data_IF_217367836438
#
_entry.id   IF_217367836438
#
_cell.length_a   1.000
_cell.length_b   1.000
_cell.length_c   1.000
_cell.angle_alpha   90.00
_cell.angle_beta   90.00
_cell.angle_gamma   90.00
#
_symmetry.space_group_name_H-M   'P 1'
#
loop_
_entity.id
_entity.type
_entity.pdbx_description
1 polymer ?
#
# COMPACT_ATOMS: atom_id res chain seq x y z
N UNK A 1 56.37 -76.42 141.48
CA UNK A 1 55.60 -76.68 143.06
C UNK A 1 53.87 -77.95 142.31
N UNK A 2 54.72 -79.31 141.96
CA UNK A 2 54.52 -80.29 143.27
C UNK A 2 53.04 -80.21 143.95
N UNK A 3 52.58 -81.59 144.08
CA UNK A 3 52.21 -82.70 144.88
C UNK A 3 50.42 -81.97 145.56
N UNK A 4 49.66 -82.74 145.85
CA UNK A 4 49.48 -84.41 146.08
C UNK A 4 48.21 -84.83 146.18
N UNK A 5 48.16 -85.80 145.69
CA UNK A 5 47.13 -86.85 146.23
C UNK A 5 45.90 -86.79 147.16
N UNK A 6 44.89 -87.77 146.05
CA UNK A 6 43.85 -88.63 146.53
C UNK A 6 43.29 -89.82 145.80
N UNK A 7 43.78 -90.54 146.20
CA UNK A 7 43.37 -92.05 145.24
C UNK A 7 41.67 -93.02 145.69
N UNK A 8 41.55 -92.93 144.86
CA UNK A 8 40.40 -93.99 145.02
C UNK A 8 39.10 -94.12 145.45
N UNK A 9 37.97 -94.36 144.77
CA UNK A 9 36.75 -94.70 145.76
C UNK A 9 36.01 -95.05 143.73
N UNK A 10 35.67 -96.44 143.69
CA UNK A 10 34.70 -96.90 143.07
C UNK A 10 33.18 -96.88 143.43
N UNK A 11 32.51 -95.94 142.30
CA UNK A 11 31.20 -96.39 142.08
C UNK A 11 30.83 -96.22 141.21
N UNK A 12 31.39 -97.33 140.57
CA UNK A 12 30.63 -98.52 139.06
C UNK A 12 29.39 -98.64 139.14
N UNK A 13 28.61 -97.94 138.50
CA UNK A 13 27.71 -98.59 137.24
C UNK A 13 26.72 -98.04 137.25
N UNK A 14 26.57 -98.30 135.39
CA UNK A 14 24.93 -97.55 134.85
C UNK A 14 25.55 -96.65 134.19
N UNK A 15 26.36 -96.59 132.81
CA UNK A 15 25.94 -96.17 131.36
C UNK A 15 24.36 -96.46 130.90
N UNK A 16 23.89 -95.48 130.17
CA UNK A 16 23.26 -96.15 129.32
C UNK A 16 24.10 -95.35 127.84
N UNK A 17 24.77 -96.60 127.51
CA UNK A 17 25.39 -96.43 126.18
C UNK A 17 24.27 -96.81 125.27
N UNK A 18 22.92 -97.05 125.40
CA UNK A 18 21.63 -96.56 124.72
C UNK A 18 20.74 -95.60 124.46
N UNK A 19 21.52 -94.48 125.25
CA UNK A 19 20.98 -92.92 124.89
C UNK A 19 21.82 -92.01 123.76
N UNK A 20 22.92 -92.44 123.63
CA UNK A 20 24.35 -92.02 122.34
C UNK A 20 23.65 -92.68 121.16
N UNK A 21 23.46 -94.04 121.52
CA UNK A 21 23.14 -95.09 120.53
C UNK A 21 22.12 -95.09 119.83
N UNK A 22 20.77 -93.97 120.44
CA UNK A 22 19.94 -93.95 119.40
C UNK A 22 20.18 -92.00 118.90
N UNK A 23 20.94 -91.50 119.66
CA UNK A 23 20.66 -90.26 119.15
C UNK A 23 21.44 -90.55 117.75
N UNK A 24 22.62 -91.29 118.46
CA UNK A 24 23.36 -91.45 116.95
C UNK A 24 22.33 -92.13 115.58
N UNK A 25 21.94 -93.23 115.69
CA UNK A 25 20.65 -94.11 115.11
C UNK A 25 19.76 -93.41 114.62
N UNK A 26 18.98 -92.33 115.05
CA UNK A 26 18.43 -91.05 114.72
C UNK A 26 19.16 -89.87 113.58
N UNK A 27 20.36 -89.76 113.88
CA UNK A 27 21.02 -88.78 112.78
C UNK A 27 21.74 -89.97 112.00
N UNK A 28 21.93 -90.41 111.84
CA UNK A 28 22.39 -91.99 110.96
C UNK A 28 20.86 -91.62 110.27
N UNK A 29 19.72 -92.30 110.63
CA UNK A 29 18.46 -92.14 109.63
C UNK A 29 18.33 -90.95 108.76
N UNK A 30 18.37 -89.41 109.89
CA UNK A 30 18.41 -88.28 109.52
C UNK A 30 19.07 -87.93 108.28
N UNK A 31 20.38 -88.53 107.86
CA UNK A 31 21.63 -88.26 107.08
C UNK A 31 21.17 -89.23 106.15
N UNK A 32 20.97 -90.31 106.29
CA UNK A 32 20.87 -90.96 104.81
C UNK A 32 19.26 -90.67 103.97
N UNK A 33 18.23 -90.32 105.01
CA UNK A 33 17.27 -89.66 104.58
C UNK A 33 17.70 -88.39 103.53
N UNK A 34 18.23 -87.42 104.04
CA UNK A 34 19.06 -86.35 103.68
C UNK A 34 19.39 -87.03 102.19
N UNK A 35 20.57 -87.40 102.08
CA UNK A 35 21.40 -88.17 101.25
C UNK A 35 19.76 -88.90 100.05
N UNK A 36 18.95 -89.53 100.00
CA UNK A 36 18.34 -90.35 99.61
C UNK A 36 17.17 -88.94 98.75
N UNK A 37 17.33 -88.14 99.69
CA UNK A 37 16.60 -86.92 99.30
C UNK A 37 17.13 -86.05 98.25
N UNK A 38 18.72 -85.92 98.55
CA UNK A 38 20.12 -84.78 97.48
C UNK A 38 19.70 -86.13 96.54
N UNK A 39 19.72 -87.40 96.60
CA UNK A 39 20.11 -87.75 95.26
C UNK A 39 18.32 -88.38 94.52
N UNK A 40 17.64 -87.91 95.13
CA UNK A 40 16.11 -87.74 93.98
C UNK A 40 16.37 -86.58 93.87
N UNK A 41 16.42 -85.34 94.37
CA UNK A 41 16.19 -84.03 93.82
C UNK A 41 17.78 -83.69 92.77
N UNK A 42 18.91 -84.69 92.85
CA UNK A 42 19.97 -84.08 91.76
C UNK A 42 19.49 -84.74 90.91
N UNK A 43 18.89 -86.27 90.50
CA UNK A 43 17.92 -86.66 89.29
C UNK A 43 17.26 -86.07 89.13
N UNK A 44 16.27 -85.36 89.58
CA UNK A 44 15.68 -84.25 88.99
C UNK A 44 15.80 -83.16 88.50
N UNK A 45 16.84 -82.67 89.30
CA UNK A 45 17.01 -81.66 88.53
C UNK A 45 17.65 -81.67 87.11
N UNK A 46 18.77 -82.90 86.91
CA UNK A 46 19.25 -83.61 85.67
C UNK A 46 17.96 -83.87 84.62
N UNK A 47 17.15 -84.25 84.94
CA UNK A 47 16.20 -84.64 83.82
C UNK A 47 15.49 -83.40 83.89
N UNK A 48 15.52 -82.26 84.72
CA UNK A 48 14.55 -80.93 84.27
C UNK A 48 15.46 -80.03 83.74
N UNK A 49 17.15 -80.08 83.55
CA UNK A 49 18.11 -79.80 82.47
C UNK A 49 18.03 -80.24 81.29
N UNK A 50 17.84 -81.51 81.13
CA UNK A 50 17.45 -82.13 80.13
C UNK A 50 16.49 -81.77 78.63
N UNK A 51 15.07 -81.78 79.49
CA UNK A 51 14.02 -81.22 79.10
C UNK A 51 14.30 -79.25 78.63
N UNK A 52 14.75 -78.49 79.74
CA UNK A 52 15.13 -77.67 79.15
C UNK A 52 15.74 -77.60 77.88
N UNK A 53 16.84 -78.28 77.51
CA UNK A 53 17.84 -78.06 76.68
C UNK A 53 17.05 -78.22 75.36
N UNK A 54 16.48 -79.43 75.55
CA UNK A 54 15.10 -79.76 74.35
C UNK A 54 14.61 -78.84 74.18
N UNK A 55 14.04 -77.97 75.05
CA UNK A 55 12.80 -77.09 74.97
C UNK A 55 13.49 -75.93 74.13
N UNK A 56 14.72 -75.64 74.69
CA UNK A 56 15.53 -74.58 73.67
C UNK A 56 15.86 -74.73 72.32
N UNK A 57 16.50 -75.94 72.24
CA UNK A 57 16.56 -76.22 70.91
C UNK A 57 15.18 -76.55 70.02
N UNK A 58 14.26 -76.78 70.43
CA UNK A 58 13.48 -76.96 69.50
C UNK A 58 13.27 -75.21 69.10
N UNK A 59 12.94 -74.35 70.28
CA UNK A 59 12.35 -72.88 69.84
C UNK A 59 13.89 -72.44 68.93
N UNK A 60 14.72 -72.67 69.19
CA UNK A 60 15.90 -71.90 68.31
C UNK A 60 15.47 -72.74 66.99
N UNK A 61 15.32 -74.07 66.38
CA UNK A 61 14.86 -74.67 65.68
C UNK A 61 13.89 -73.73 64.61
N UNK A 62 12.56 -73.41 65.48
CA UNK A 62 11.60 -72.44 64.81
C UNK A 62 11.86 -71.50 64.49
N UNK A 63 12.94 -70.46 65.17
CA UNK A 63 13.05 -69.31 65.08
C UNK A 63 14.16 -69.43 63.83
N UNK A 64 15.20 -70.28 63.51
CA UNK A 64 16.15 -70.45 62.56
C UNK A 64 15.22 -70.76 61.20
N UNK A 65 14.41 -71.76 61.17
CA UNK A 65 13.14 -71.71 60.18
C UNK A 65 12.37 -70.48 59.62
N UNK A 66 11.71 -69.86 60.99
CA UNK A 66 11.07 -68.71 60.51
C UNK A 66 11.78 -67.34 59.76
N UNK A 67 13.40 -67.03 60.34
CA UNK A 67 14.29 -66.47 59.86
C UNK A 67 14.71 -66.65 58.43
N UNK A 68 15.02 -68.17 58.16
CA UNK A 68 15.07 -68.45 57.02
C UNK A 68 13.72 -68.37 55.94
N UNK A 69 12.93 -68.56 56.02
CA UNK A 69 11.37 -68.37 55.00
C UNK A 69 11.65 -66.79 54.79
N UNK A 70 11.76 -66.21 55.90
CA UNK A 70 11.50 -64.34 55.67
C UNK A 70 12.49 -64.07 54.68
N UNK A 71 13.74 -64.34 55.02
CA UNK A 71 15.40 -64.32 54.13
C UNK A 71 15.03 -64.44 52.82
N UNK A 72 13.80 -65.70 52.71
CA UNK A 72 14.13 -66.01 51.34
C UNK A 72 12.78 -65.41 50.52
N UNK A 73 11.60 -64.89 51.62
CA UNK A 73 10.79 -64.25 50.89
C UNK A 73 11.25 -62.93 50.58
N UNK A 74 11.96 -62.15 51.33
CA UNK A 74 12.65 -60.99 51.10
C UNK A 74 13.44 -60.54 49.48
N UNK A 75 14.75 -61.50 49.94
CA UNK A 75 15.08 -62.18 48.74
C UNK A 75 14.53 -62.29 47.79
N UNK A 76 13.48 -62.73 47.15
CA UNK A 76 12.36 -62.50 45.76
C UNK A 76 12.07 -61.23 45.59
N UNK A 77 11.74 -60.64 46.72
CA UNK A 77 11.24 -59.35 46.67
C UNK A 77 12.02 -58.25 46.29
N UNK A 78 13.51 -58.48 46.40
CA UNK A 78 14.41 -57.49 46.15
C UNK A 78 14.95 -57.86 44.61
N UNK A 79 14.84 -58.75 44.06
CA UNK A 79 14.79 -59.35 42.72
C UNK A 79 13.85 -59.04 42.00
N UNK A 80 12.75 -58.73 42.71
CA UNK A 80 11.43 -58.21 41.89
C UNK A 80 11.64 -56.53 41.49
N UNK A 81 11.86 -56.08 42.72
CA UNK A 81 12.12 -54.69 42.76
C UNK A 81 13.74 -53.76 41.79
N UNK A 82 14.19 -54.82 41.71
CA UNK A 82 15.26 -54.81 41.18
C UNK A 82 15.18 -55.03 39.31
N UNK A 83 14.57 -55.76 39.10
CA UNK A 83 14.07 -55.77 38.16
C UNK A 83 13.34 -54.61 37.78
N UNK A 84 12.15 -54.08 38.38
CA UNK A 84 11.36 -53.26 38.07
C UNK A 84 12.44 -51.93 37.94
N UNK A 85 13.45 -51.73 38.68
CA UNK A 85 14.19 -50.51 38.81
C UNK A 85 14.74 -50.52 37.17
N UNK A 86 15.60 -51.06 36.80
CA UNK A 86 15.90 -51.32 35.29
C UNK A 86 14.92 -51.31 34.47
N UNK A 87 14.10 -51.55 34.53
CA UNK A 87 12.87 -51.33 33.30
C UNK A 87 12.55 -50.11 33.67
N UNK A 88 12.64 -49.43 34.56
CA UNK A 88 12.10 -48.05 34.87
C UNK A 88 13.08 -47.04 34.63
N UNK A 89 14.52 -47.21 34.31
CA UNK A 89 15.71 -46.83 34.30
C UNK A 89 15.72 -47.03 32.68
N UNK A 90 15.71 -47.52 31.71
CA UNK A 90 15.76 -48.06 30.21
C UNK A 90 14.22 -46.79 29.62
N UNK A 91 12.90 -46.84 30.00
CA UNK A 91 12.23 -46.17 30.33
C UNK A 91 12.35 -44.66 30.13
N UNK A 92 13.08 -44.39 31.27
CA UNK A 92 13.04 -43.13 31.85
C UNK A 92 14.77 -42.24 30.23
N UNK A 93 15.34 -43.17 30.08
CA UNK A 93 16.57 -43.30 28.99
C UNK A 93 15.71 -42.98 27.78
N UNK A 94 14.72 -43.94 27.44
CA UNK A 94 14.82 -43.78 26.45
C UNK A 94 13.30 -42.50 26.09
N UNK A 95 12.79 -42.23 27.37
CA UNK A 95 11.91 -39.95 27.04
C UNK A 95 12.88 -39.46 27.06
N UNK A 96 14.13 -39.47 27.74
CA UNK A 96 15.25 -38.45 27.79
C UNK A 96 15.55 -38.45 26.21
N UNK A 97 15.99 -39.60 25.64
CA UNK A 97 16.45 -39.19 23.82
C UNK A 97 15.30 -38.83 23.21
N UNK A 98 13.98 -38.96 23.63
CA UNK A 98 12.56 -38.50 22.41
C UNK A 98 12.59 -36.95 23.11
N UNK A 99 13.27 -36.72 24.20
CA UNK A 99 12.81 -35.16 24.90
C UNK A 99 13.51 -34.10 24.09
N UNK A 100 15.18 -34.81 23.75
CA UNK A 100 16.04 -34.21 23.18
C UNK A 100 16.26 -34.09 21.77
N UNK A 101 15.48 -35.19 21.07
CA UNK A 101 15.69 -35.14 19.78
C UNK A 101 14.61 -34.30 19.58
N UNK A 102 13.09 -34.16 20.13
CA UNK A 102 11.75 -32.99 19.81
C UNK A 102 12.53 -31.94 20.46
N UNK A 103 13.41 -31.54 21.10
CA UNK A 103 14.19 -30.10 21.30
C UNK A 103 14.78 -29.82 20.33
N UNK A 104 15.65 -30.27 19.66
CA UNK A 104 16.26 -30.16 18.66
C UNK A 104 15.66 -29.74 16.87
N UNK A 105 14.67 -30.73 16.91
CA UNK A 105 13.90 -30.19 15.91
C UNK A 105 12.93 -29.04 16.45
N UNK A 106 12.50 -28.70 17.64
CA UNK A 106 11.81 -27.79 17.17
C UNK A 106 12.36 -26.18 17.53
N UNK A 107 14.01 -26.21 17.96
CA UNK A 107 14.75 -25.30 17.71
C UNK A 107 15.38 -24.72 16.09
N UNK A 108 15.28 -26.19 15.42
CA UNK A 108 15.57 -26.25 13.77
C UNK A 108 14.27 -25.54 13.49
N UNK A 109 13.08 -26.33 14.00
CA UNK A 109 11.75 -25.34 12.95
C UNK A 109 11.50 -23.83 13.60
N UNK A 110 12.03 -23.45 14.86
CA UNK A 110 12.24 -22.20 15.15
C UNK A 110 13.01 -21.59 13.80
N UNK A 111 14.26 -21.50 13.81
CA UNK A 111 15.00 -21.27 12.89
C UNK A 111 14.65 -21.21 11.52
N UNK A 112 14.41 -22.26 11.26
CA UNK A 112 13.62 -22.24 9.74
C UNK A 112 12.42 -20.91 9.32
N UNK A 113 11.53 -20.95 10.37
CA UNK A 113 10.04 -19.97 10.75
C UNK A 113 11.06 -18.40 11.04
N UNK A 114 12.08 -18.45 11.47
CA UNK A 114 12.61 -17.05 11.10
C UNK A 114 13.13 -17.08 10.10
N UNK A 115 13.77 -17.63 9.13
CA UNK A 115 14.89 -17.66 8.05
C UNK A 115 13.50 -17.36 7.19
N UNK A 116 12.19 -17.90 6.70
CA UNK A 116 11.35 -17.53 6.08
C UNK A 116 10.82 -16.32 6.52
N UNK A 117 10.38 -15.46 7.54
CA UNK A 117 9.79 -14.53 7.71
C UNK A 117 10.85 -13.53 7.67
N UNK A 118 12.74 -13.57 7.97
CA UNK A 118 13.30 -12.63 6.98
C UNK A 118 13.19 -12.28 5.30
N UNK A 119 12.94 -13.56 5.20
CA UNK A 119 13.17 -13.49 3.34
C UNK A 119 11.97 -12.74 3.02
N UNK A 120 10.50 -13.24 3.56
CA UNK A 120 8.75 -12.28 3.40
C UNK A 120 9.56 -10.86 3.82
N UNK A 121 9.77 -10.44 4.67
CA UNK A 121 10.08 -9.10 4.77
C UNK A 121 11.16 -8.56 3.43
N UNK A 122 12.09 -9.13 3.01
CA UNK A 122 13.06 -8.85 2.57
C UNK A 122 12.17 -8.43 0.83
N UNK A 123 11.43 -9.27 0.72
CA UNK A 123 10.27 -9.64 -0.56
C UNK A 123 9.30 -8.20 -0.57
N UNK A 124 8.55 -8.41 0.47
CA UNK A 124 7.90 -7.47 0.69
C UNK A 124 8.59 -5.57 0.62
N UNK A 125 9.36 -5.51 1.41
CA UNK A 125 10.21 -4.30 0.78
C UNK A 125 10.48 -3.74 -0.27
N UNK A 126 10.96 -4.92 -0.88
CA UNK A 126 11.77 -5.09 -2.48
C UNK A 126 10.67 -4.69 -3.12
N UNK A 127 9.02 -5.26 -3.06
CA UNK A 127 7.58 -4.91 -3.67
C UNK A 127 7.04 -3.58 -3.49
N UNK A 128 7.28 -3.01 -2.07
CA UNK A 128 6.78 -2.03 -2.20
C UNK A 128 7.47 -0.83 -2.77
N UNK A 129 8.46 -0.72 -2.95
CA UNK A 129 10.13 0.14 -3.73
C UNK A 129 9.45 0.02 -4.98
N UNK A 130 8.95 -0.99 -5.25
CA UNK A 130 8.56 -1.55 -7.24
C UNK A 130 7.48 -0.19 -7.44
N UNK A 131 6.80 -0.77 -6.30
CA UNK A 131 5.08 -0.21 -6.38
C UNK A 131 5.14 1.30 -6.21
N UNK A 132 5.96 2.20 -5.58
CA UNK A 132 6.09 3.34 -5.45
C UNK A 132 6.99 3.90 -7.10
N UNK A 133 7.61 2.95 -7.51
CA UNK A 133 8.01 2.96 -8.88
C UNK A 133 7.52 3.53 -9.90
N UNK A 134 6.32 2.47 -10.14
CA UNK A 134 5.36 2.63 -10.92
C UNK A 134 4.76 3.58 -10.65
N UNK A 135 4.04 4.04 -9.20
CA UNK A 135 3.29 4.93 -9.08
C UNK A 135 3.96 6.52 -9.34
N UNK A 136 5.29 6.73 -9.79
CA UNK A 136 6.41 7.97 -10.15
C UNK A 136 6.33 7.54 -11.48
N UNK A 137 6.17 6.94 -12.07
CA UNK A 137 6.23 6.44 -13.49
C UNK A 137 4.79 7.01 -13.51
N UNK A 138 3.69 6.52 -13.61
CA UNK A 138 2.07 6.78 -13.64
C UNK A 138 1.89 8.10 -13.52
N UNK A 139 2.61 8.93 -12.22
CA UNK A 139 2.11 10.44 -12.05
C UNK A 139 2.99 11.09 -13.69
N UNK A 140 4.02 10.78 -13.89
CA UNK A 140 5.08 11.91 -14.97
C UNK A 140 4.23 11.42 -16.40
N UNK A 141 3.63 9.98 -16.49
CA UNK A 141 3.00 9.42 -17.71
C UNK A 141 1.60 10.59 -17.93
N UNK A 142 0.83 10.84 -17.06
CA UNK A 142 -0.25 11.51 -16.90
C UNK A 142 0.27 12.91 -16.74
N UNK A 143 1.65 13.59 -16.10
CA UNK A 143 1.65 14.84 -16.44
C UNK A 143 1.98 15.52 -18.00
N UNK A 144 2.77 14.42 -18.73
CA UNK A 144 2.83 14.18 -20.11
C UNK A 144 1.47 14.29 -21.13
N UNK A 145 0.50 13.42 -20.74
CA UNK A 145 -0.65 13.39 -21.15
C UNK A 145 -1.74 14.41 -21.14
N UNK A 146 -1.44 14.85 -19.90
CA UNK A 146 -2.20 16.30 -19.64
C UNK A 146 -1.73 17.53 -20.68
N UNK A 147 -0.73 17.60 -20.59
CA UNK A 147 0.44 18.60 -21.57
C UNK A 147 0.42 18.53 -22.87
N UNK A 148 0.02 17.01 -23.26
CA UNK A 148 -0.16 16.53 -24.78
C UNK A 148 -1.33 17.37 -25.64
N UNK A 149 -2.04 17.84 -25.15
CA UNK A 149 -2.85 18.74 -26.34
C UNK A 149 -2.51 19.74 -26.53
N UNK A 150 -2.11 20.29 -25.36
CA UNK A 150 -1.71 21.52 -25.24
C UNK A 150 -0.36 21.89 -26.42
N UNK A 151 0.00 21.32 -26.34
CA UNK A 151 1.70 20.66 -27.15
C UNK A 151 1.17 20.87 -28.42
N UNK A 152 0.51 19.66 -28.99
CA UNK A 152 -0.28 19.84 -30.24
C UNK A 152 -0.44 20.95 -30.77
N UNK A 153 -1.27 21.52 -29.72
CA UNK A 153 -2.44 22.89 -30.29
C UNK A 153 -1.03 24.40 -30.44
N UNK A 154 -0.19 24.08 -29.87
CA UNK A 154 1.11 25.20 -29.68
C UNK A 154 1.77 24.92 -31.30
N UNK A 155 2.59 23.66 -32.03
CA UNK A 155 2.94 23.21 -32.37
C UNK A 155 1.72 23.31 -34.24
N UNK A 156 0.98 22.96 -34.42
CA UNK A 156 -0.25 24.41 -34.95
C UNK A 156 0.05 25.68 -35.27
N UNK A 157 -0.28 26.24 -33.76
CA UNK A 157 0.06 27.81 -34.26
C UNK A 157 1.28 28.44 -34.80
N UNK A 158 2.66 27.52 -34.12
CA UNK A 158 3.62 28.00 -34.76
C UNK A 158 3.97 27.76 -36.54
N UNK A 159 3.45 26.55 -37.18
CA UNK A 159 3.40 26.39 -38.70
C UNK A 159 2.74 27.42 -39.03
N UNK A 160 1.41 27.84 -38.52
CA UNK A 160 0.82 28.65 -39.11
C UNK A 160 1.28 30.37 -38.97
N UNK A 161 1.64 30.41 -38.18
CA UNK A 161 2.93 31.79 -37.95
C UNK A 161 4.18 31.73 -38.86
N UNK A 162 4.91 30.60 -38.58
CA UNK A 162 5.90 30.30 -40.09
C UNK A 162 4.99 30.55 -41.53
N UNK A 163 4.03 30.00 -41.82
CA UNK A 163 3.05 30.52 -43.64
C UNK A 163 3.18 32.01 -43.06
N UNK A 164 2.44 32.59 -42.06
CA UNK A 164 2.34 34.08 -42.48
C UNK A 164 3.29 34.93 -42.31
N UNK A 165 4.40 34.42 -41.77
CA UNK A 165 5.58 34.93 -42.44
C UNK A 165 6.61 34.87 -43.68
N UNK A 166 6.28 33.74 -43.81
CA UNK A 166 6.99 33.36 -45.17
C UNK A 166 6.30 34.16 -46.62
N UNK A 167 4.37 34.57 -46.06
CA UNK A 167 3.63 35.04 -47.45
C UNK A 167 3.56 36.48 -46.84
N UNK A 168 4.48 37.05 -45.94
CA UNK A 168 3.74 38.74 -45.56
C UNK A 168 5.80 38.95 -46.19
N UNK A 169 6.68 37.79 -46.21
CA UNK A 169 7.79 38.15 -46.61
C UNK A 169 8.02 38.32 -48.30
N UNK A 170 7.11 37.69 -48.83
CA UNK A 170 6.53 37.27 -50.38
C UNK A 170 6.40 38.53 -50.46
N UNK A 171 4.99 39.17 -50.17
CA UNK A 171 4.30 40.26 -50.28
C UNK A 171 5.12 41.68 -50.36
N UNK A 172 5.71 41.92 -49.43
CA UNK A 172 7.11 42.41 -49.07
C UNK A 172 7.79 42.90 -50.75
N UNK A 173 8.76 41.49 -50.72
CA UNK A 173 9.49 41.16 -51.76
C UNK A 173 8.80 41.70 -53.41
N UNK A 174 7.12 41.53 -53.36
CA UNK A 174 6.65 41.91 -54.77
C UNK A 174 6.40 43.21 -54.43
N UNK A 175 5.76 43.48 -53.50
CA UNK A 175 5.73 45.39 -53.56
C UNK A 175 6.47 46.00 -53.64
N UNK A 176 7.59 46.09 -53.43
CA UNK A 176 9.26 46.76 -53.84
C UNK A 176 9.87 46.17 -55.52
N UNK A 177 9.02 45.00 -55.74
CA UNK A 177 9.33 44.97 -57.58
C UNK A 177 8.37 45.51 -58.09
N UNK A 178 8.86 46.47 -58.97
CA UNK A 178 8.04 47.54 -60.14
C UNK A 178 7.33 46.12 -60.60
N UNK A 179 8.28 44.90 -61.18
CA UNK A 179 7.28 44.18 -61.74
C UNK A 179 6.80 43.22 -60.98
N UNK A 180 6.62 43.32 -59.68
CA UNK A 180 6.09 42.65 -58.81
C UNK A 180 4.30 42.33 -59.12
N UNK A 181 3.82 41.34 -58.74
CA UNK A 181 2.16 41.00 -59.75
C UNK A 181 1.31 41.67 -59.20
N UNK A 182 1.31 42.34 -58.01
CA UNK A 182 0.65 43.12 -57.78
C UNK A 182 0.42 44.78 -57.94
N UNK A 183 1.74 45.28 -57.94
CA UNK A 183 2.52 46.14 -58.41
C UNK A 183 2.06 46.40 -59.94
N UNK A 184 2.36 45.63 -60.76
CA UNK A 184 2.31 45.22 -61.98
C UNK A 184 0.67 45.39 -62.72
N UNK A 185 -0.37 44.40 -61.69
CA UNK A 185 -1.47 44.54 -62.30
C UNK A 185 -2.37 46.11 -61.20
N UNK A 186 -1.84 46.80 -60.94
CA UNK A 186 -2.11 48.09 -60.58
C UNK A 186 -1.52 49.11 -61.29
N UNK A 187 -0.28 48.69 -62.17
CA UNK A 187 0.30 49.97 -63.26
C UNK A 187 -0.79 49.79 -64.83
N UNK A 188 -1.22 48.50 -64.78
CA UNK A 188 -2.26 47.64 -66.10
C UNK A 188 -3.97 48.63 -66.06
N UNK A 189 -3.93 48.70 -64.59
CA UNK A 189 -5.04 49.49 -64.51
C UNK A 189 -4.94 51.03 -64.59
N UNK A 190 -3.80 51.67 -64.01
CA UNK A 190 -3.49 52.78 -63.99
C UNK A 190 -3.64 53.24 -65.81
N UNK A 191 -2.65 52.51 -66.59
CA UNK A 191 -2.72 52.39 -67.78
C UNK A 191 -4.11 52.17 -68.77
N UNK A 192 -5.21 51.69 -68.18
CA UNK A 192 -6.70 51.70 -69.03
C UNK A 192 -7.02 52.74 -68.43
N UNK A 193 -7.19 53.34 -67.20
CA UNK A 193 -7.73 54.45 -66.74
C UNK A 193 -7.11 55.75 -67.74
N UNK A 194 -6.09 55.56 -67.96
CA UNK A 194 -5.62 56.63 -68.75
C UNK A 194 -6.18 57.10 -69.59
N UNK A 195 -5.76 55.83 -70.76
CA UNK A 195 -6.48 55.62 -71.89
C UNK A 195 -7.92 55.91 -72.02
N UNK A 196 -8.58 55.69 -71.07
CA UNK A 196 -10.29 56.25 -71.14
C UNK A 196 -10.33 57.45 -70.67
N UNK A 197 -9.70 58.00 -69.76
CA UNK A 197 -9.44 59.49 -69.66
C UNK A 197 -9.28 60.37 -71.22
N UNK A 198 -8.02 59.96 -71.56
CA UNK A 198 -7.96 60.50 -73.38
C UNK A 198 -8.91 60.64 -73.94
N UNK A 199 -9.75 59.44 -74.46
CA UNK A 199 -10.59 58.87 -75.54
C UNK A 199 -11.98 59.98 -75.00
N UNK A 200 -12.39 59.93 -73.77
CA UNK A 200 -13.30 61.00 -73.04
C UNK A 200 -12.49 62.34 -72.89
N UNK A 201 -11.79 62.65 -73.05
CA UNK A 201 -11.32 64.56 -73.08
C UNK A 201 -10.90 64.24 -74.63
N UNK A 202 -10.87 63.48 -75.77
CA UNK A 202 -10.84 63.77 -76.99
C UNK A 202 -12.20 63.79 -77.47
N UNK A 203 -13.32 62.84 -77.08
CA UNK A 203 -14.78 63.36 -77.40
C UNK A 203 -15.07 64.36 -76.91
N UNK A 204 -15.10 64.61 -75.70
CA UNK A 204 -15.08 66.27 -75.14
C UNK A 204 -14.38 67.26 -75.59
N UNK A 205 -13.39 67.53 -76.73
CA UNK A 205 -12.92 68.10 -77.64
C UNK A 205 -13.99 68.13 -79.00
N UNK A 206 -13.75 67.34 -79.55
CA UNK A 206 -15.02 67.39 -80.69
C UNK A 206 -16.18 67.95 -80.66
N UNK A 207 -17.08 67.60 -78.86
CA UNK A 207 -18.27 67.95 -78.85
C UNK A 207 -18.23 69.16 -78.53
N UNK A 208 -16.72 70.21 -77.79
CA UNK A 208 -17.21 71.76 -77.91
C UNK A 208 -16.86 72.19 -79.33
N UNK A 209 -16.10 71.77 -80.10
CA UNK A 209 -15.85 71.82 -81.32
C UNK A 209 -17.06 72.17 -82.63
N UNK A 210 -18.14 71.08 -82.19
CA UNK A 210 -19.13 71.17 -82.55
C UNK A 210 -20.27 72.16 -82.61
N UNK A 211 -20.14 72.26 -81.02
CA UNK A 211 -20.52 73.03 -80.62
C UNK A 211 -20.68 74.81 -80.67
N UNK A 212 -19.45 75.03 -81.18
CA UNK A 212 -18.75 76.12 -81.20
C UNK A 212 -19.23 76.53 -83.07
N UNK A 213 -19.64 75.47 -83.73
CA UNK A 213 -20.05 75.69 -85.08
C UNK A 213 -21.04 75.95 -84.91
N UNK A 214 -22.05 75.58 -84.18
CA UNK A 214 -23.15 75.47 -84.08
C UNK A 214 -23.38 77.04 -83.28
N UNK A 215 -22.82 77.51 -82.86
CA UNK A 215 -23.11 78.79 -82.38
C UNK A 215 -22.53 79.93 -83.04
N UNK A 216 -22.17 79.59 -84.11
CA UNK A 216 -21.56 80.52 -85.34
C UNK A 216 -22.50 80.54 -86.31
N UNK A 217 -23.45 79.35 -86.22
CA UNK A 217 -24.55 79.05 -87.67
C UNK A 217 -25.67 79.86 -86.61
N UNK A 218 -25.80 79.78 -85.67
CA UNK A 218 -27.09 80.18 -84.91
C UNK A 218 -27.29 82.17 -84.40
N UNK A 219 -25.79 82.47 -84.58
CA UNK A 219 -25.39 83.78 -84.88
C UNK A 219 -25.84 84.45 -86.53
N UNK A 220 -25.48 83.67 -87.39
CA UNK A 220 -25.61 83.65 -88.53
C UNK A 220 -27.38 84.20 -88.65
N UNK A 221 -27.87 82.77 -88.46
CA UNK A 221 -29.65 83.10 -88.49
C UNK A 221 -29.88 83.74 -87.40
N UNK A 222 -29.85 84.21 -86.52
CA UNK A 222 -30.15 85.65 -86.00
C UNK A 222 -30.09 86.92 -86.47
N UNK A 223 -28.99 87.15 -87.43
CA UNK A 223 -28.52 88.00 -88.17
C UNK A 223 -29.65 88.12 -89.28
N UNK A 224 -30.10 87.13 -89.96
CA UNK A 224 -31.01 86.46 -91.13
C UNK A 224 -32.07 86.72 -90.87
N UNK A 225 -32.95 86.30 -89.59
CA UNK A 225 -34.01 86.62 -88.77
C UNK A 225 -34.11 88.05 -88.72
N UNK A 226 -32.92 89.25 -88.13
CA UNK A 226 -33.41 90.46 -87.96
C UNK A 226 -33.27 90.82 -88.72
N UNK A 227 -32.50 90.83 -90.02
CA UNK A 227 -33.21 91.30 -91.64
C UNK A 227 -34.53 91.39 -91.67
N UNK A 228 -34.58 90.04 -92.35
CA UNK A 228 -36.34 89.83 -92.41
C UNK A 228 -37.76 90.39 -91.48
N UNK A 229 -37.15 90.99 -90.28
CA UNK A 229 -37.90 91.72 -89.09
C UNK A 229 -37.91 93.24 -89.59
N UNK A 230 -36.67 93.08 -89.84
CA UNK A 230 -36.40 94.94 -90.50
C UNK A 230 -37.09 94.68 -92.07
N UNK A 231 -37.20 94.02 -92.91
CA UNK A 231 -37.54 94.40 -94.16
C UNK A 231 -39.12 93.90 -93.65
N UNK A 232 -39.60 93.35 -93.07
CA UNK A 232 -41.19 93.08 -92.45
C UNK A 232 -41.60 94.68 -92.30
N UNK A 233 -40.88 95.04 -90.87
CA UNK A 233 -40.96 96.74 -90.66
C UNK A 233 -41.06 97.24 -91.62
N UNK A 234 -39.95 97.29 -92.32
CA UNK A 234 -40.30 98.45 -94.12
C UNK A 234 -41.61 98.18 -94.46
N UNK A 235 -41.78 97.04 -94.74
CA UNK A 235 -43.00 96.86 -95.91
C UNK A 235 -44.40 96.88 -95.09
N UNK A 236 -44.76 96.72 -93.63
CA UNK A 236 -45.51 96.77 -92.96
C UNK A 236 -45.23 98.92 -92.97
N UNK A 237 -44.52 99.48 -92.73
CA UNK A 237 -44.72 100.95 -92.58
C UNK A 237 -44.94 101.47 -93.96
N UNK A 238 -44.30 100.80 -94.92
CA UNK A 238 -44.69 100.80 -96.40
C UNK A 238 -45.91 100.64 -96.53
N UNK A 239 -46.80 99.92 -96.05
CA UNK A 239 -48.08 99.72 -96.18
C UNK A 239 -49.54 100.36 -95.46
N UNK A 240 -49.09 100.58 -94.14
CA UNK A 240 -49.57 101.48 -93.56
C UNK A 240 -49.16 103.20 -94.30
N UNK A 241 -48.28 103.42 -94.28
CA UNK A 241 -48.37 104.36 -95.31
C UNK A 241 -48.84 104.74 -96.31
N UNK A 242 -49.74 103.69 -97.28
CA UNK A 242 -50.17 103.32 -98.35
C UNK A 242 -51.84 103.07 -98.27
N UNK A 243 -52.07 102.73 -96.98
CA UNK A 243 -53.65 102.66 -96.90
C UNK A 243 -53.63 104.24 -95.65
N UNK A 244 -52.61 104.93 -95.47
CA UNK A 244 -52.92 106.06 -94.45
C UNK A 244 -53.09 107.20 -95.93
N UNK A 245 -52.52 107.05 -97.29
CA UNK A 245 -52.38 107.49 -97.90
C UNK A 245 -53.99 108.14 -98.96
N UNK A 246 -54.17 106.22 -99.01
CA UNK A 246 -55.76 105.95 -99.68
C UNK A 246 -56.75 106.19 -98.84
N UNK A 247 -56.97 106.43 -97.10
CA UNK A 247 -58.01 106.83 -96.40
C UNK A 247 -57.91 108.65 -96.56
N UNK A 248 -56.56 108.90 -96.68
CA UNK A 248 -56.45 110.60 -96.72
C UNK A 248 -57.41 111.40 -97.96
N UNK A 249 -57.07 110.67 -99.21
CA UNK A 249 -57.00 110.65 -100.93
C UNK A 249 -59.29 110.65 -100.83
N UNK A 250 -59.51 109.49 -99.96
CA UNK A 250 -60.98 109.28 -100.12
C UNK A 250 -61.29 110.15 -98.60
N UNK A 251 -60.95 110.72 -97.66
CA UNK A 251 -61.29 111.84 -97.18
C UNK A 251 -61.16 113.09 -97.72
N UNK A 252 -60.26 113.64 -98.26
CA UNK A 252 -60.64 114.61 -99.28
C UNK A 252 -61.27 114.27 -100.77
N UNK A 253 -62.05 113.21 -101.18
CA UNK A 253 -63.16 113.15 -101.94
C UNK A 253 -64.68 113.37 -100.87
N UNK A 254 -64.57 113.36 -99.75
CA UNK A 254 -65.50 113.24 -98.82
C UNK A 254 -65.74 114.90 -98.41
N UNK A 255 -64.78 115.43 -98.18
CA UNK A 255 -64.93 117.12 -97.69
C UNK A 255 -65.06 117.94 -98.82
N UNK A 256 -65.44 117.77 -100.31
CA UNK A 256 -65.41 118.43 -101.20
C UNK A 256 -67.12 117.80 -101.87
N UNK A 257 -67.79 117.08 -101.26
CA UNK A 257 -69.46 116.42 -101.46
C UNK A 257 -70.48 116.97 -100.09
N UNK A 258 -69.68 117.67 -99.22
CA UNK A 258 -70.63 117.91 -98.05
C UNK A 258 -70.39 119.70 -97.98
N UNK A 259 -71.36 121.04 -98.49
CA UNK A 259 -71.17 122.12 -98.21
C UNK A 259 -72.32 122.68 -97.33
N UNK A 260 -72.08 123.42 -96.45
CA UNK A 260 -73.11 123.89 -95.50
C UNK A 260 -73.68 123.64 -93.75
N UNK A 261 -72.51 124.24 -92.76
CA UNK A 261 -73.30 125.10 -91.61
C UNK A 261 -71.71 125.50 -91.62
#
# INVERSE_FOLDING_TARGET
MVSRDKQCSRKDLGFPFEQKMKRLNALTWIVKQVAEQQHSQSSEIEKSKTVLFQLQFQELEKEMESVLLETKITEREIYQQDHAIEMTKYHCENLEAQVRALYSENIKLRLNAETVQEEFEMMFARNNEYREKIKAHKRLFWEVESKMPVMIELAKKQAVVKELKTKKEELMHDLQNPEGTVIKQVQEEITFLKREITEVKEFINKKTDLLEEEKILHAKLRKEIEMCLCLFSTYKVNMDDWVRCHYLHFKQELDEVIPTL
#
